data_IF_796916315916
#
_entry.id   IF_796916315916
#
_cell.length_a   1.000
_cell.length_b   1.000
_cell.length_c   1.000
_cell.angle_alpha   90.00
_cell.angle_beta   90.00
_cell.angle_gamma   90.00
#
_symmetry.space_group_name_H-M   'P 1'
#
loop_
_entity.id
_entity.type
_entity.pdbx_description
1 polymer ?
#
# COMPACT_ATOMS: atom_id res chain seq x y z
N UNK A 1 19.38 -50.71 20.96
CA UNK A 1 19.82 -49.67 21.23
C UNK A 1 20.33 -48.34 20.22
N UNK A 2 19.32 -48.58 18.99
CA UNK A 2 19.82 -47.69 17.57
C UNK A 2 18.83 -46.67 17.87
N UNK A 3 17.27 -47.05 18.14
CA UNK A 3 16.08 -45.96 18.31
C UNK A 3 15.98 -44.89 19.06
N UNK A 4 16.81 -44.83 20.08
CA UNK A 4 16.74 -44.04 21.02
C UNK A 4 17.83 -43.17 20.78
N UNK A 5 19.14 -43.57 19.81
CA UNK A 5 19.60 -42.42 19.63
C UNK A 5 19.12 -41.57 18.71
N UNK A 6 18.32 -42.01 17.66
CA UNK A 6 17.29 -40.98 16.60
C UNK A 6 16.63 -39.90 16.96
N UNK A 7 15.88 -40.75 18.15
CA UNK A 7 14.70 -39.17 19.28
C UNK A 7 16.41 -38.34 19.69
N UNK A 8 16.97 -38.46 20.13
CA UNK A 8 17.88 -37.36 20.54
C UNK A 8 18.59 -36.51 19.24
N UNK A 9 18.12 -36.76 18.60
CA UNK A 9 18.75 -36.30 16.97
C UNK A 9 17.07 -34.86 17.01
N UNK A 10 16.04 -35.37 17.10
CA UNK A 10 15.14 -34.49 17.15
C UNK A 10 15.22 -32.99 17.41
N UNK A 11 15.45 -33.03 18.62
CA UNK A 11 15.44 -31.87 19.30
C UNK A 11 16.87 -30.68 18.85
N UNK A 12 18.02 -31.38 18.35
CA UNK A 12 18.88 -30.60 17.57
C UNK A 12 18.05 -30.15 16.07
N UNK A 13 17.40 -30.68 15.20
CA UNK A 13 16.50 -30.70 14.30
C UNK A 13 15.67 -29.13 15.16
N UNK A 14 14.85 -29.34 15.66
CA UNK A 14 13.91 -28.19 16.52
C UNK A 14 15.03 -27.12 16.42
N UNK A 15 15.81 -27.30 17.16
CA UNK A 15 16.78 -26.28 17.67
C UNK A 15 17.51 -25.59 16.11
N UNK A 16 17.86 -26.39 15.45
CA UNK A 16 18.00 -25.25 14.14
C UNK A 16 17.02 -24.94 13.35
N UNK A 17 15.69 -24.98 13.33
CA UNK A 17 14.40 -24.17 13.11
C UNK A 17 13.74 -23.20 13.59
N UNK A 18 14.25 -23.10 14.71
CA UNK A 18 13.64 -22.63 15.76
C UNK A 18 14.35 -20.72 16.01
N UNK A 19 16.08 -20.87 15.65
CA UNK A 19 16.05 -19.27 14.95
C UNK A 19 15.66 -18.36 13.63
N UNK A 20 15.28 -19.84 12.38
CA UNK A 20 14.23 -19.22 11.44
C UNK A 20 13.29 -19.19 11.91
N UNK A 21 12.49 -19.54 12.31
CA UNK A 21 11.26 -19.10 13.04
C UNK A 21 10.83 -17.97 13.51
N UNK A 22 12.17 -17.50 14.53
CA UNK A 22 12.16 -16.04 15.02
C UNK A 22 11.93 -14.94 13.73
N UNK A 23 12.87 -15.20 13.20
CA UNK A 23 13.38 -14.30 12.01
C UNK A 23 12.30 -13.96 11.34
N UNK A 24 11.80 -15.13 10.45
CA UNK A 24 10.28 -14.62 9.95
C UNK A 24 9.28 -14.41 10.51
N UNK A 25 9.06 -14.44 12.32
CA UNK A 25 8.01 -13.37 13.12
C UNK A 25 8.46 -11.90 12.72
N UNK A 26 9.52 -12.08 13.31
CA UNK A 26 10.29 -10.09 13.29
C UNK A 26 10.42 -9.85 11.89
N UNK A 27 10.13 -10.20 11.04
CA UNK A 27 9.96 -9.17 9.55
C UNK A 27 8.72 -9.70 9.03
N UNK A 28 7.80 -10.16 9.69
CA UNK A 28 6.45 -10.72 9.13
C UNK A 28 5.69 -9.04 9.84
N UNK A 29 6.54 -8.53 10.14
CA UNK A 29 5.71 -6.93 10.88
C UNK A 29 6.19 -6.03 10.15
N UNK A 30 6.73 -5.73 9.20
CA UNK A 30 7.02 -4.68 8.18
C UNK A 30 6.19 -3.89 7.89
N UNK A 31 5.87 -3.20 8.64
CA UNK A 31 4.48 -2.15 7.79
C UNK A 31 5.10 -1.60 6.61
N UNK A 32 4.27 -1.47 5.69
CA UNK A 32 4.52 -0.09 4.71
C UNK A 32 4.53 1.49 5.12
N UNK A 33 5.54 1.57 4.65
CA UNK A 33 5.62 3.52 5.23
C UNK A 33 4.02 3.94 4.53
N UNK A 34 3.15 4.06 5.24
CA UNK A 34 2.02 4.70 5.30
C UNK A 34 2.58 6.57 4.22
N UNK A 35 2.30 6.65 3.09
CA UNK A 35 2.70 7.53 2.65
C UNK A 35 1.48 9.17 3.59
N UNK A 36 2.20 9.65 4.30
CA UNK A 36 1.44 10.62 5.10
C UNK A 36 1.47 11.73 3.98
N UNK A 37 -0.09 12.34 3.88
CA UNK A 37 -0.31 13.46 3.20
C UNK A 37 0.09 14.50 4.20
N UNK A 38 1.13 15.43 3.61
CA UNK A 38 1.69 16.54 5.03
C UNK A 38 0.56 17.57 4.69
N UNK A 39 0.16 18.01 3.35
CA UNK A 39 -0.61 19.02 3.16
C UNK A 39 -1.43 18.93 1.98
N UNK A 40 -2.26 19.53 1.75
CA UNK A 40 -3.25 19.58 0.39
C UNK A 40 -3.66 21.20 0.29
N UNK A 41 -2.33 21.63 -1.24
CA UNK A 41 -2.57 22.58 -1.62
C UNK A 41 -3.43 22.79 -2.52
N UNK A 42 -4.06 24.28 -2.37
CA UNK A 42 -5.13 23.97 -3.86
C UNK A 42 -4.34 24.80 -5.06
N UNK A 43 -4.39 24.03 -6.05
CA UNK A 43 -3.58 24.56 -7.12
C UNK A 43 -4.22 25.58 -8.26
N UNK A 44 -5.64 25.42 -7.97
CA UNK A 44 -6.88 25.77 -9.00
C UNK A 44 -7.92 25.84 -8.80
N UNK A 45 -9.26 26.49 -9.58
CA UNK A 45 -10.08 26.40 -9.83
C UNK A 45 -10.65 26.72 -11.20
N UNK A 46 -12.03 26.33 -11.77
CA UNK A 46 -12.91 26.65 -12.81
C UNK A 46 -14.13 26.73 -12.74
N UNK A 47 -14.15 28.20 -12.73
CA UNK A 47 -16.19 28.13 -12.77
C UNK A 47 -16.81 28.04 -14.19
N UNK A 48 -17.52 27.10 -14.15
CA UNK A 48 -18.84 26.76 -15.38
C UNK A 48 -20.07 27.89 -14.88
N UNK A 49 -20.38 29.15 -16.13
CA UNK A 49 -21.70 29.57 -15.76
C UNK A 49 -22.82 28.54 -15.97
N UNK A 50 -23.93 28.79 -15.32
CA UNK A 50 -25.12 27.98 -15.14
C UNK A 50 -26.18 27.98 -16.65
N UNK A 51 -25.58 27.02 -16.79
CA UNK A 51 -26.40 26.15 -18.25
C UNK A 51 -25.53 26.03 -19.57
N UNK A 52 -24.35 26.01 -19.02
CA UNK A 52 -23.28 25.68 -20.09
C UNK A 52 -23.63 24.54 -20.33
N UNK A 53 -23.33 24.55 -22.12
CA UNK A 53 -23.93 23.10 -22.85
C UNK A 53 -22.57 23.20 -23.31
N UNK A 54 -22.48 21.44 -23.28
CA UNK A 54 -21.07 21.24 -24.10
C UNK A 54 -21.39 20.09 -25.21
N UNK A 55 -21.39 20.28 -26.55
CA UNK A 55 -22.22 19.32 -27.01
C UNK A 55 -23.68 18.99 -27.07
N UNK A 56 -24.55 20.39 -27.11
CA UNK A 56 -25.47 20.30 -26.64
C UNK A 56 -26.29 19.51 -25.68
N UNK A 57 -25.21 19.53 -24.40
CA UNK A 57 -25.37 18.90 -23.08
C UNK A 57 -25.13 19.40 -22.40
N UNK A 58 -25.96 19.77 -21.41
CA UNK A 58 -25.91 20.69 -19.88
C UNK A 58 -24.85 19.72 -19.01
N UNK A 59 -23.68 20.80 -18.97
CA UNK A 59 -22.69 20.22 -18.20
C UNK A 59 -23.22 20.24 -16.50
N UNK A 60 -23.35 18.46 -15.96
CA UNK A 60 -23.95 19.25 -14.30
C UNK A 60 -22.38 19.05 -13.53
N UNK A 61 -22.81 18.30 -12.33
CA UNK A 61 -21.13 18.69 -10.76
C UNK A 61 -20.41 17.60 -12.17
N UNK A 62 -19.00 18.51 -11.92
CA UNK A 62 -17.99 17.94 -12.22
C UNK A 62 -17.11 17.00 -11.17
N UNK A 63 -17.53 15.17 -11.26
CA UNK A 63 -16.42 15.11 -9.96
C UNK A 63 -15.51 13.95 -10.75
N UNK A 64 -14.08 14.06 -10.34
CA UNK A 64 -12.96 13.38 -10.81
C UNK A 64 -11.79 13.88 -10.00
N UNK A 65 -10.68 12.59 -9.72
CA UNK A 65 -9.79 12.69 -9.57
C UNK A 65 -8.10 12.99 -11.20
N UNK A 66 -8.52 13.63 -11.70
CA UNK A 66 -7.29 13.19 -12.69
C UNK A 66 -5.64 13.19 -12.27
N UNK A 67 -4.92 12.12 -12.83
CA UNK A 67 -3.25 12.13 -12.55
C UNK A 67 -2.87 12.83 -14.17
N UNK A 68 -1.87 14.42 -13.97
CA UNK A 68 -0.83 14.60 -14.79
C UNK A 68 0.18 14.45 -14.57
N UNK A 69 0.84 12.81 -15.23
CA UNK A 69 2.40 12.40 -15.05
C UNK A 69 3.32 13.09 -15.24
N UNK A 70 3.03 14.80 -16.03
CA UNK A 70 4.28 15.28 -16.80
C UNK A 70 4.41 16.22 -15.55
N UNK A 71 3.54 16.95 -14.44
CA UNK A 71 3.49 17.52 -13.41
C UNK A 71 3.50 16.88 -12.64
N UNK A 72 3.39 15.32 -12.35
CA UNK A 72 3.12 14.75 -10.85
C UNK A 72 2.13 15.63 -9.73
N UNK A 73 1.14 15.97 -10.59
CA UNK A 73 -0.13 16.16 -9.61
C UNK A 73 -1.45 15.70 -10.04
N UNK A 74 -2.11 15.68 -8.73
CA UNK A 74 -3.70 15.14 -9.17
C UNK A 74 -4.53 16.82 -8.86
N UNK A 75 -5.11 16.56 -9.59
CA UNK A 75 -6.15 17.86 -9.90
C UNK A 75 -7.49 17.04 -9.37
#
# INVERSE_FOLDING_TARGET
MQFFRKILKFPQIILFFLPILVIILFFSNLSSAAVEIADIKFIGSATLPKGFLFQKTEVGGLSGITYDSKNNLYY
#
